data_IF_256228014902
#
_entry.id   IF_256228014902
#
_cell.length_a   1.000
_cell.length_b   1.000
_cell.length_c   1.000
_cell.angle_alpha   90.00
_cell.angle_beta   90.00
_cell.angle_gamma   90.00
#
_symmetry.space_group_name_H-M   'P 1'
#
loop_
_entity.id
_entity.type
_entity.pdbx_description
1 polymer ?
#
# COMPACT_ATOMS: atom_id res chain seq x y z
N UNK A 1 -0.42 15.66 38.93
CA UNK A 1 -1.34 15.47 37.90
C UNK A 1 -0.36 14.14 37.58
N UNK A 2 -0.64 12.68 37.37
CA UNK A 2 -0.05 11.61 36.06
C UNK A 2 -0.56 11.77 34.79
N UNK A 3 0.78 11.67 34.26
CA UNK A 3 0.93 11.61 33.42
C UNK A 3 0.51 10.38 32.60
N UNK A 4 -0.90 10.63 31.98
CA UNK A 4 -1.13 9.21 31.01
C UNK A 4 -0.45 9.48 29.74
N UNK A 5 1.00 8.44 29.88
CA UNK A 5 1.41 8.01 28.75
C UNK A 5 0.58 7.18 28.44
N UNK A 6 -0.46 7.41 26.81
CA UNK A 6 -0.87 6.48 26.14
C UNK A 6 0.43 5.64 25.40
N UNK A 7 1.18 4.39 26.13
CA UNK A 7 1.70 3.62 25.35
C UNK A 7 1.11 2.66 24.39
N UNK A 8 0.97 3.13 23.27
CA UNK A 8 0.54 2.38 22.17
C UNK A 8 1.66 0.73 22.40
N UNK A 9 1.10 0.35 21.06
CA UNK A 9 1.88 -1.24 21.08
C UNK A 9 3.34 -0.74 20.73
N UNK A 10 4.22 -1.72 20.93
CA UNK A 10 5.49 -0.98 20.62
C UNK A 10 5.58 -1.96 19.01
N UNK A 11 6.78 -1.37 18.37
CA UNK A 11 7.17 -2.01 17.31
C UNK A 11 7.33 -3.34 17.07
N UNK A 12 7.95 -4.07 17.65
CA UNK A 12 7.53 -5.53 17.74
C UNK A 12 6.37 -6.28 17.95
N UNK A 13 5.43 -5.63 18.74
CA UNK A 13 4.12 -5.88 18.83
C UNK A 13 3.45 -6.02 17.67
N UNK A 14 3.43 -4.82 16.98
CA UNK A 14 2.67 -4.40 15.36
C UNK A 14 2.87 -5.21 14.42
N UNK A 15 4.57 -5.57 14.60
CA UNK A 15 5.07 -6.55 13.16
C UNK A 15 4.39 -7.93 13.58
N UNK A 16 4.37 -8.63 14.81
CA UNK A 16 3.83 -9.59 15.63
C UNK A 16 2.37 -9.43 14.83
N UNK A 17 1.69 -8.68 15.33
CA UNK A 17 0.31 -9.09 15.25
C UNK A 17 -0.25 -8.94 13.48
N UNK A 18 0.73 -7.80 12.78
CA UNK A 18 0.60 -7.48 11.17
C UNK A 18 1.08 -9.32 10.64
N UNK A 19 2.18 -10.15 11.38
CA UNK A 19 2.12 -11.49 10.79
C UNK A 19 1.18 -12.09 10.89
N UNK A 20 0.75 -12.14 12.27
CA UNK A 20 -0.26 -13.27 12.79
C UNK A 20 -1.40 -13.06 11.58
N UNK A 21 -1.97 -11.74 11.58
CA UNK A 21 -3.21 -11.49 10.59
C UNK A 21 -2.71 -12.12 9.22
N UNK A 22 -1.82 -11.47 8.82
CA UNK A 22 -1.47 -11.60 7.37
C UNK A 22 -1.47 -14.07 6.93
N UNK A 23 -0.76 -14.21 7.83
CA UNK A 23 -0.68 -16.13 8.17
C UNK A 23 -2.14 -16.47 8.06
N UNK A 24 -2.98 -15.70 8.90
CA UNK A 24 -4.48 -16.11 9.03
C UNK A 24 -4.93 -15.70 8.12
N UNK A 25 -5.09 -14.73 6.66
CA UNK A 25 -5.68 -14.27 6.00
C UNK A 25 -5.15 -15.19 5.01
N UNK A 26 -3.70 -15.39 4.73
CA UNK A 26 -3.51 -16.31 3.96
C UNK A 26 -4.00 -17.66 3.60
N UNK A 27 -4.00 -18.31 5.09
CA UNK A 27 -4.67 -19.66 5.54
C UNK A 27 -5.94 -19.50 5.30
N UNK A 28 -6.76 -19.08 5.17
CA UNK A 28 -8.27 -18.57 5.38
C UNK A 28 -8.57 -18.60 3.59
N UNK A 29 -7.81 -18.08 2.78
CA UNK A 29 -7.86 -18.08 1.47
C UNK A 29 -7.45 -19.17 0.94
N UNK A 30 -6.73 -20.15 1.61
CA UNK A 30 -6.02 -21.12 0.79
C UNK A 30 -6.96 -22.08 0.81
N UNK A 31 -7.88 -22.46 2.16
CA UNK A 31 -8.88 -23.19 2.59
C UNK A 31 -10.05 -22.77 1.97
N UNK A 32 -10.32 -21.58 1.63
CA UNK A 32 -11.74 -21.33 0.57
C UNK A 32 -11.54 -21.49 -0.96
N UNK A 33 -10.04 -22.10 -1.32
CA UNK A 33 -9.81 -22.04 -2.71
C UNK A 33 -9.60 -21.05 -3.30
N UNK A 34 -9.60 -19.97 -3.00
CA UNK A 34 -9.64 -18.49 -3.56
C UNK A 34 -8.08 -17.91 -3.72
N UNK A 35 -6.94 -18.83 -3.01
CA UNK A 35 -5.55 -18.24 -3.20
C UNK A 35 -5.13 -19.52 -4.12
N UNK A 36 -4.02 -19.17 -4.99
CA UNK A 36 -3.51 -19.92 -5.97
C UNK A 36 -1.86 -19.40 -6.00
N UNK A 37 -0.93 -20.89 -5.90
CA UNK A 37 0.58 -20.27 -5.93
C UNK A 37 1.29 -19.53 -7.24
N UNK A 38 0.19 -19.33 -8.40
CA UNK A 38 0.62 -19.00 -9.38
C UNK A 38 0.81 -17.52 -8.87
N UNK A 39 1.91 -16.74 -9.50
CA UNK A 39 2.34 -15.32 -9.24
C UNK A 39 1.76 -14.97 -10.80
N UNK A 40 1.18 -14.11 -10.98
CA UNK A 40 0.51 -13.50 -12.10
C UNK A 40 2.02 -12.49 -12.24
N UNK A 41 2.56 -12.45 -13.53
CA UNK A 41 3.27 -11.42 -13.93
C UNK A 41 2.23 -10.19 -14.56
N UNK A 42 2.16 -9.23 -14.98
CA UNK A 42 1.28 -8.23 -15.40
C UNK A 42 2.30 -7.48 -17.02
N UNK A 43 1.58 -7.24 -17.69
CA UNK A 43 2.50 -6.90 -19.20
C UNK A 43 2.71 -8.79 -20.31
N UNK A 44 3.35 -9.41 -19.27
CA UNK A 44 3.29 -10.42 -19.65
C UNK A 44 2.37 -11.69 -20.15
N UNK A 45 1.55 -11.31 -19.30
CA UNK A 45 0.07 -12.78 -18.95
C UNK A 45 0.31 -13.42 -19.02
N UNK A 46 1.74 -13.87 -18.33
CA UNK A 46 2.16 -15.52 -17.35
C UNK A 46 2.22 -15.64 -16.27
N UNK A 47 2.61 -17.06 -15.52
CA UNK A 47 2.08 -17.04 -14.64
C UNK A 47 3.68 -17.90 -13.75
N UNK A 48 4.43 -17.31 -12.93
CA UNK A 48 5.71 -18.73 -11.91
C UNK A 48 4.71 -19.12 -11.19
N UNK A 49 4.96 -20.65 -11.18
CA UNK A 49 4.55 -21.76 -10.78
C UNK A 49 5.44 -21.67 -9.04
N UNK A 50 5.34 -21.53 -8.36
CA UNK A 50 5.67 -21.75 -7.04
C UNK A 50 5.52 -22.65 -6.10
N UNK A 51 6.27 -23.15 -5.08
CA UNK A 51 6.09 -23.80 -4.33
C UNK A 51 5.13 -23.20 -3.14
N UNK A 52 3.96 -23.95 -2.54
CA UNK A 52 2.98 -23.46 -1.60
C UNK A 52 4.02 -22.72 -0.37
N UNK A 53 5.04 -23.13 -0.09
CA UNK A 53 5.78 -23.11 1.58
C UNK A 53 6.15 -21.69 0.24
N UNK A 54 7.24 -21.65 -0.45
CA UNK A 54 7.79 -20.43 -0.53
C UNK A 54 6.83 -19.15 -1.12
N UNK A 55 5.60 -19.29 -1.51
CA UNK A 55 4.41 -18.35 -2.09
C UNK A 55 3.82 -18.14 -0.60
N UNK A 56 3.72 -18.86 0.61
CA UNK A 56 3.34 -17.95 1.72
C UNK A 56 3.94 -17.34 2.56
N UNK A 57 5.42 -17.64 2.28
CA UNK A 57 6.40 -16.68 2.81
C UNK A 57 6.22 -15.52 2.00
N UNK A 58 6.55 -15.86 0.71
CA UNK A 58 6.42 -14.47 -0.09
C UNK A 58 5.41 -13.49 0.18
N UNK A 59 4.15 -13.91 -0.25
CA UNK A 59 2.97 -13.13 0.23
C UNK A 59 2.34 -12.71 1.69
N UNK A 60 2.86 -13.37 2.63
CA UNK A 60 3.35 -12.61 4.20
C UNK A 60 4.37 -11.30 4.18
N UNK A 61 5.55 -11.68 3.27
CA UNK A 61 6.09 -10.37 3.39
C UNK A 61 5.72 -9.24 2.50
N UNK A 62 4.76 -9.46 1.81
CA UNK A 62 4.27 -8.41 0.58
C UNK A 62 3.15 -7.93 1.55
N UNK A 63 2.58 -8.61 2.34
CA UNK A 63 0.94 -8.09 2.77
C UNK A 63 1.93 -6.97 3.88
N UNK A 64 3.00 -7.72 4.94
CA UNK A 64 3.58 -6.89 5.70
C UNK A 64 4.16 -5.92 5.50
N UNK A 65 4.47 -5.48 4.48
CA UNK A 65 5.20 -5.09 3.79
C UNK A 65 4.39 -3.93 3.35
N UNK A 66 3.46 -3.95 2.50
CA UNK A 66 2.46 -2.63 1.74
C UNK A 66 1.77 -2.28 3.02
N UNK A 67 1.35 -3.18 4.16
CA UNK A 67 0.97 -2.63 5.02
C UNK A 67 1.51 -1.30 6.35
N UNK A 68 2.85 -2.00 6.42
CA UNK A 68 4.35 -0.84 6.67
C UNK A 68 4.36 0.44 6.06
N UNK A 69 4.38 -0.19 4.64
CA UNK A 69 4.55 0.76 3.44
C UNK A 69 3.35 2.10 3.77
N UNK A 70 2.50 2.00 3.44
CA UNK A 70 1.17 2.75 3.39
C UNK A 70 1.68 3.48 4.72
N UNK A 71 1.62 3.14 5.76
CA UNK A 71 1.72 3.72 7.36
C UNK A 71 3.16 4.70 7.40
N UNK A 72 4.11 4.15 6.58
CA UNK A 72 5.39 5.41 6.06
C UNK A 72 5.07 6.22 5.51
N UNK A 73 3.91 6.23 4.31
CA UNK A 73 3.24 7.10 3.97
C UNK A 73 2.63 7.88 4.01
N UNK A 74 1.47 8.07 5.41
CA UNK A 74 0.93 8.89 5.86
C UNK A 74 2.37 10.03 7.30
N UNK A 75 2.67 10.86 6.58
CA UNK A 75 3.57 11.68 7.11
C UNK A 75 2.83 12.78 6.90
N UNK A 76 2.26 13.26 5.95
CA UNK A 76 1.74 14.98 5.83
C UNK A 76 0.30 14.57 5.59
N UNK A 77 -0.07 15.69 5.48
CA UNK A 77 -1.64 16.18 5.70
C UNK A 77 -2.39 15.57 4.51
N UNK A 78 -3.45 14.82 4.20
CA UNK A 78 -3.77 14.23 3.36
C UNK A 78 -3.03 13.39 2.67
N UNK A 79 -2.26 12.95 2.35
CA UNK A 79 -0.91 12.47 1.86
C UNK A 79 -1.42 10.62 1.40
N UNK A 80 -1.32 10.07 2.41
CA UNK A 80 -1.68 8.75 2.50
C UNK A 80 -2.99 8.26 1.80
N UNK A 81 -3.85 9.65 2.29
CA UNK A 81 -5.45 9.26 2.21
C UNK A 81 -5.64 9.82 0.27
N UNK A 82 -4.98 10.78 -0.29
CA UNK A 82 -5.08 11.01 -1.46
C UNK A 82 -4.39 10.07 -2.69
N UNK A 83 -2.93 9.33 -2.20
CA UNK A 83 -2.31 8.38 -2.83
C UNK A 83 -3.40 7.01 -2.91
N UNK A 84 -4.03 6.55 -2.11
CA UNK A 84 -4.93 5.38 -1.86
C UNK A 84 -5.89 5.61 -2.39
N UNK A 85 -6.49 7.00 -3.11
CA UNK A 85 -8.02 7.26 -4.18
C UNK A 85 -7.61 6.43 -5.18
N UNK A 86 -6.23 6.57 -5.74
CA UNK A 86 -6.44 6.31 -7.34
C UNK A 86 -6.68 4.81 -7.17
N UNK A 87 -6.08 4.17 -6.06
CA UNK A 87 -5.67 2.59 -5.96
C UNK A 87 -6.87 2.07 -5.66
N UNK A 88 -7.69 2.69 -4.88
CA UNK A 88 -9.06 2.01 -4.24
C UNK A 88 -9.88 1.86 -5.85
N UNK A 89 -9.85 3.46 -6.47
CA UNK A 89 -10.75 3.54 -7.70
C UNK A 89 -10.21 2.39 -8.97
N UNK A 90 -8.52 1.74 -8.64
CA UNK A 90 -8.47 1.08 -9.90
C UNK A 90 -9.02 -0.16 -9.31
N UNK A 91 -8.72 -0.72 -8.22
CA UNK A 91 -9.96 -1.98 -7.72
C UNK A 91 -11.08 -2.02 -7.64
N UNK A 92 -11.76 -0.25 -7.60
CA UNK A 92 -13.17 -0.90 -7.70
C UNK A 92 -13.37 -1.09 -9.11
N UNK A 93 -12.74 -0.05 -10.19
CA UNK A 93 -13.15 -0.57 -11.97
C UNK A 93 -12.34 -1.90 -12.35
N UNK A 94 -11.86 -2.68 -11.55
CA UNK A 94 -11.30 -4.17 -12.02
C UNK A 94 -12.13 -5.05 -11.42
N UNK A 95 -13.32 -4.32 -10.53
CA UNK A 95 -14.42 -5.19 -9.55
C UNK A 95 -15.44 -4.79 -10.81
N UNK A 96 -15.97 -4.05 -11.39
CA UNK A 96 -16.74 -3.91 -12.54
C UNK A 96 -16.77 -4.00 -13.75
N UNK A 97 -15.38 -3.88 -14.36
CA UNK A 97 -15.41 -4.54 -15.86
C UNK A 97 -15.41 -6.32 -15.71
N UNK A 98 -14.35 -6.64 -14.53
CA UNK A 98 -14.16 -8.08 -14.52
C UNK A 98 -15.39 -9.01 -14.37
N UNK A 99 -15.67 -10.06 -14.66
CA UNK A 99 -16.96 -10.78 -13.97
C UNK A 99 -16.27 -11.41 -12.94
N UNK A 100 -17.01 -12.14 -11.89
CA UNK A 100 -16.83 -12.81 -10.63
C UNK A 100 -16.62 -11.68 -9.60
N UNK A 101 -15.74 -10.79 -9.79
CA UNK A 101 -15.21 -9.92 -8.84
C UNK A 101 -15.74 -8.58 -8.26
N UNK A 102 -17.01 -8.66 -8.69
CA UNK A 102 -18.23 -7.55 -8.70
C UNK A 102 -18.16 -7.05 -7.02
N UNK A 103 -18.02 -8.13 -5.90
CA UNK A 103 -17.98 -7.79 -4.58
C UNK A 103 -16.50 -7.34 -4.07
N UNK A 104 -15.49 -7.56 -4.39
CA UNK A 104 -14.38 -6.66 -4.55
C UNK A 104 -14.41 -5.87 -4.92
N UNK A 105 -14.90 -5.23 -6.19
CA UNK A 105 -15.02 -3.73 -6.34
C UNK A 105 -16.50 -2.99 -5.66
N UNK A 106 -17.56 -3.38 -4.71
CA UNK A 106 -18.35 -2.91 -4.15
C UNK A 106 -17.53 -2.28 -2.71
N UNK A 107 -16.32 -3.64 -2.03
CA UNK A 107 -15.64 -3.04 -1.00
C UNK A 107 -14.58 -2.24 -1.92
N UNK A 108 -13.78 -2.13 -2.81
CA UNK A 108 -12.75 -0.86 -3.06
C UNK A 108 -13.32 0.11 -3.45
N UNK A 109 -15.03 0.47 -3.71
CA UNK A 109 -15.62 1.57 -4.19
C UNK A 109 -15.88 1.92 -2.71
N UNK A 110 -16.35 1.27 -1.87
CA UNK A 110 -17.17 2.05 -0.57
C UNK A 110 -15.49 2.52 0.23
N UNK A 111 -14.34 1.55 -0.17
CA UNK A 111 -13.36 2.54 0.53
C UNK A 111 -13.07 3.86 -0.42
N UNK A 112 -12.95 3.82 -1.23
CA UNK A 112 -12.91 4.80 -2.53
C UNK A 112 -13.74 6.15 -1.92
N UNK A 113 -14.70 5.72 -1.80
CA UNK A 113 -15.78 6.68 -1.25
C UNK A 113 -16.12 6.90 0.56
N UNK A 114 -15.29 6.13 1.37
CA UNK A 114 -15.28 6.48 2.69
C UNK A 114 -13.98 7.60 2.92
N UNK A 115 -12.70 7.14 1.73
CA UNK A 115 -11.48 8.15 1.92
C UNK A 115 -11.50 9.78 0.88
N UNK A 116 -12.57 10.05 0.01
CA UNK A 116 -12.65 10.87 -0.35
C UNK A 116 -13.78 11.64 0.55
N UNK A 117 -14.57 11.07 1.56
CA UNK A 117 -15.23 11.81 3.01
C UNK A 117 -13.97 12.44 3.77
N UNK A 118 -13.45 11.08 4.14
CA UNK A 118 -12.41 11.32 5.25
C UNK A 118 -10.89 12.28 4.67
N UNK A 119 -10.73 12.60 3.48
CA UNK A 119 -10.03 13.51 2.38
C UNK A 119 -10.76 14.87 2.67
N UNK A 120 -12.06 15.12 2.90
CA UNK A 120 -12.46 16.51 3.18
C UNK A 120 -12.23 16.80 4.50
N UNK A 121 -11.84 16.01 5.54
CA UNK A 121 -11.28 16.77 6.66
C UNK A 121 -9.41 17.05 6.81
N UNK A 122 -9.03 15.59 5.70
CA UNK A 122 -7.45 15.06 6.35
C UNK A 122 -6.67 16.07 5.29
N UNK A 123 -6.97 16.72 4.46
CA UNK A 123 -6.87 17.62 3.33
C UNK A 123 -5.70 19.16 4.36
N UNK A 124 -4.53 19.18 3.50
CA UNK A 124 -3.77 20.52 4.56
C UNK A 124 -4.61 21.88 4.68
N UNK A 125 -4.74 22.24 5.71
CA UNK A 125 -4.64 21.89 6.98
C UNK A 125 -5.83 21.06 8.01
N UNK A 126 -4.94 19.86 7.85
CA UNK A 126 -5.83 18.92 8.34
C UNK A 126 -6.62 18.70 9.65
N UNK A 127 -7.88 18.29 9.79
CA UNK A 127 -8.35 18.61 10.88
C UNK A 127 -8.78 17.76 11.87
N UNK A 128 -8.75 16.24 10.78
CA UNK A 128 -8.41 14.87 11.69
C UNK A 128 -6.97 14.21 11.04
N UNK A 129 -6.76 12.99 11.45
CA UNK A 129 -5.68 12.62 11.36
C UNK A 129 -5.54 10.60 11.07
N UNK A 130 -5.47 9.98 10.21
CA UNK A 130 -5.55 8.92 10.08
C UNK A 130 -5.01 7.62 11.17
N UNK A 131 -3.78 8.49 11.75
CA UNK A 131 -2.62 7.19 12.52
C UNK A 131 -2.74 6.14 12.30
N UNK A 132 -1.95 5.11 12.89
CA UNK A 132 -1.99 3.71 12.83
C UNK A 132 -2.99 2.78 12.20
N UNK A 133 -4.21 3.13 13.43
CA UNK A 133 -5.14 2.22 12.70
C UNK A 133 -6.10 2.48 11.60
N UNK A 134 -5.65 3.63 10.93
CA UNK A 134 -6.71 4.29 9.37
C UNK A 134 -5.27 3.14 8.59
N UNK A 135 -4.18 3.75 8.50
CA UNK A 135 -2.95 3.94 7.81
C UNK A 135 -2.49 2.39 7.87
N UNK A 136 -2.90 1.44 8.65
CA UNK A 136 -2.15 0.39 8.45
C UNK A 136 -3.62 -1.06 8.51
N UNK A 137 -4.77 -0.22 8.83
CA UNK A 137 -6.13 -0.71 7.65
C UNK A 137 -6.16 -0.58 5.79
N UNK A 138 -5.57 0.55 5.87
CA UNK A 138 -5.61 0.80 4.59
C UNK A 138 -4.51 -0.09 3.31
N UNK A 139 -3.39 -0.28 4.39
CA UNK A 139 -2.48 -0.80 3.45
C UNK A 139 -2.75 -2.31 3.81
N UNK A 140 -3.62 -2.67 4.75
CA UNK A 140 -3.61 -4.47 4.68
C UNK A 140 -4.85 -4.61 3.55
N UNK A 141 -6.25 -3.57 3.83
CA UNK A 141 -7.02 -4.07 2.46
C UNK A 141 -6.37 -3.62 1.38
N UNK A 142 -5.80 -3.31 0.15
CA UNK A 142 -5.08 -2.58 -0.21
C UNK A 142 -4.06 -4.09 -0.87
N UNK A 143 -3.14 -4.76 0.06
CA UNK A 143 -2.55 -6.11 -0.02
C UNK A 143 -3.86 -7.01 -0.39
N UNK A 144 -4.44 -7.03 0.66
CA UNK A 144 -6.18 -7.90 0.67
C UNK A 144 -6.70 -8.18 -0.63
N UNK A 145 -6.71 -7.03 -1.50
CA UNK A 145 -7.66 -7.20 -2.53
C UNK A 145 -6.64 -7.36 -4.16
N UNK A 146 -4.91 -6.92 -3.70
CA UNK A 146 -4.09 -7.67 -4.81
C UNK A 146 -3.98 -9.29 -5.12
N UNK A 147 -4.37 -9.61 -3.83
CA UNK A 147 -4.24 -11.19 -3.64
C UNK A 147 -5.70 -11.88 -3.96
N UNK A 148 -6.83 -10.97 -3.52
CA UNK A 148 -7.93 -11.68 -3.71
C UNK A 148 -8.64 -11.82 -5.43
N UNK A 149 -7.98 -10.41 -5.95
CA UNK A 149 -7.62 -10.87 -7.77
C UNK A 149 -6.38 -11.83 -7.85
N UNK A 150 -6.09 -12.56 -6.92
CA UNK A 150 -4.78 -13.48 -7.89
C UNK A 150 -3.48 -12.49 -8.42
N UNK A 151 -3.45 -11.14 -8.14
CA UNK A 151 -2.43 -10.35 -8.78
C UNK A 151 -1.45 -9.62 -7.40
N UNK A 152 -0.65 -10.33 -6.94
CA UNK A 152 -0.25 -9.90 -6.16
C UNK A 152 0.92 -8.60 -6.30
N UNK A 153 1.12 -9.21 -7.61
CA UNK A 153 2.52 -8.14 -8.62
C UNK A 153 2.08 -6.90 -8.58
N UNK A 154 0.45 -6.43 -8.83
CA UNK A 154 0.42 -5.28 -9.42
C UNK A 154 0.53 -4.51 -8.24
N UNK A 155 0.70 -4.99 -6.98
CA UNK A 155 1.44 -4.03 -6.03
C UNK A 155 2.65 -3.27 -6.16
N UNK A 156 3.67 -3.88 -7.46
CA UNK A 156 4.34 -2.87 -7.14
C UNK A 156 4.53 -2.31 -8.27
N UNK A 157 3.01 -1.63 -9.18
CA UNK A 157 2.61 -0.68 -10.18
C UNK A 157 1.65 0.10 -8.76
N UNK A 158 0.58 -0.27 -8.64
CA UNK A 158 -0.72 0.52 -7.76
C UNK A 158 -0.18 1.28 -6.19
N UNK A 159 0.78 0.32 -5.89
CA UNK A 159 1.92 0.59 -4.84
C UNK A 159 2.82 1.27 -4.83
N UNK A 160 3.49 1.85 -6.07
CA UNK A 160 4.50 2.36 -6.37
C UNK A 160 5.37 3.38 -5.54
N UNK A 161 4.28 4.43 -5.10
CA UNK A 161 4.57 5.32 -4.17
C UNK A 161 5.08 5.11 -2.80
N UNK A 162 4.17 4.17 -1.95
CA UNK A 162 4.22 3.32 -1.25
C UNK A 162 5.52 2.74 -1.47
N UNK A 163 6.22 2.23 -2.36
CA UNK A 163 7.37 1.59 -2.78
C UNK A 163 8.39 2.25 -2.44
N UNK A 164 8.48 3.54 -2.98
CA UNK A 164 9.44 4.37 -3.06
C UNK A 164 9.50 4.74 -2.00
N UNK A 165 8.33 5.37 -1.03
CA UNK A 165 8.55 6.26 0.32
C UNK A 165 9.23 4.83 1.37
N UNK A 166 8.79 3.59 1.28
CA UNK A 166 9.50 2.59 1.85
C UNK A 166 11.14 2.58 1.66
N UNK A 167 11.54 2.24 0.28
CA UNK A 167 12.93 2.34 -0.05
C UNK A 167 13.72 3.24 0.44
N UNK A 168 13.30 4.19 0.29
CA UNK A 168 13.82 5.51 0.42
C UNK A 168 14.76 5.86 1.70
N UNK A 169 13.57 5.08 3.07
CA UNK A 169 14.04 5.12 4.18
C UNK A 169 14.86 3.79 4.55
N UNK A 170 15.37 2.67 3.74
CA UNK A 170 15.51 1.29 3.79
C UNK A 170 17.39 1.86 3.47
N UNK A 171 17.31 2.54 2.38
CA UNK A 171 18.85 2.93 1.23
C UNK A 171 19.17 4.30 2.57
N UNK A 172 18.41 5.10 2.61
CA UNK A 172 18.97 5.89 3.72
C UNK A 172 19.15 5.61 5.26
N UNK A 173 18.68 4.55 5.30
CA UNK A 173 18.88 3.79 6.74
C UNK A 173 20.52 2.92 6.31
N UNK A 174 20.62 2.02 5.61
CA UNK A 174 21.90 1.02 5.37
C UNK A 174 23.13 2.27 4.53
N UNK A 175 22.48 3.35 4.13
CA UNK A 175 23.74 3.99 3.70
C UNK A 175 24.53 5.06 4.17
N UNK A 176 23.37 5.48 5.92
CA UNK A 176 23.96 6.21 6.77
C UNK A 176 24.87 5.05 7.35
N UNK A 177 24.16 4.07 7.75
CA UNK A 177 25.20 2.99 8.82
C UNK A 177 26.11 2.56 8.26
N UNK A 178 26.65 2.21 6.79
CA UNK A 178 27.90 1.69 6.13
C UNK A 178 28.72 3.19 5.50
N UNK A 179 28.39 4.28 5.81
CA UNK A 179 29.45 5.77 5.79
C UNK A 179 29.55 6.35 6.59
N UNK A 180 28.94 5.72 8.15
CA UNK A 180 29.25 6.46 9.34
C UNK A 180 28.83 7.84 8.92
N UNK A 181 27.26 7.80 9.02
CA UNK A 181 26.69 8.93 8.90
C UNK A 181 26.39 10.16 7.76
N UNK A 182 27.08 9.67 6.52
CA UNK A 182 26.83 10.24 5.03
C UNK A 182 25.20 9.48 4.92
N UNK A 183 24.07 11.12 3.90
CA UNK A 183 22.75 10.78 3.56
C UNK A 183 23.24 10.76 2.15
N UNK A 184 22.14 10.02 1.49
CA UNK A 184 21.81 10.29 0.29
C UNK A 184 20.49 11.18 -0.02
N UNK A 185 19.56 11.10 1.08
CA UNK A 185 18.85 12.45 0.77
C UNK A 185 18.83 12.92 1.75
N UNK A 186 18.41 14.41 1.53
CA UNK A 186 18.40 15.34 3.00
C UNK A 186 17.76 14.78 4.51
N UNK A 187 16.48 13.93 4.06
CA UNK A 187 15.78 13.53 4.59
C UNK A 187 14.67 12.30 4.11
N UNK A 188 14.66 11.27 4.64
CA UNK A 188 13.84 10.00 4.85
C UNK A 188 12.49 9.73 5.36
N UNK A 189 11.80 9.49 4.70
CA UNK A 189 10.79 9.25 3.96
C UNK A 189 10.95 10.46 2.40
N UNK A 190 10.95 10.05 1.27
CA UNK A 190 10.57 11.16 0.14
C UNK A 190 10.15 11.97 0.25
N UNK A 191 9.07 12.33 0.73
CA UNK A 191 7.99 13.44 1.31
C UNK A 191 8.94 14.55 2.16
N UNK A 192 9.90 14.11 2.74
CA UNK A 192 10.40 14.78 3.99
C UNK A 192 12.14 15.35 3.17
N UNK A 193 12.20 14.40 1.92
CA UNK A 193 13.22 14.80 1.31
C UNK A 193 12.44 16.38 0.37
N UNK A 194 11.45 16.32 -0.31
CA UNK A 194 10.67 17.32 -1.11
C UNK A 194 11.13 18.45 0.03
N UNK A 195 10.21 18.20 1.34
CA UNK A 195 9.79 19.44 2.14
C UNK A 195 11.06 19.82 1.99
N UNK A 196 11.98 19.42 2.76
CA UNK A 196 13.63 19.73 2.45
C UNK A 196 14.30 20.18 1.69
N UNK A 197 13.78 20.25 0.42
CA UNK A 197 13.68 20.79 -0.77
C UNK A 197 13.27 21.90 -1.24
N UNK A 198 12.40 22.80 0.00
CA UNK A 198 11.28 23.67 -0.27
C UNK A 198 9.98 23.11 -1.14
N UNK A 199 9.78 22.10 -1.19
CA UNK A 199 8.35 21.64 -1.66
C UNK A 199 7.12 22.01 -0.71
N UNK A 200 5.94 22.45 -0.75
CA UNK A 200 4.80 22.83 0.63
C UNK A 200 4.62 21.57 0.10
N UNK A 201 3.69 20.94 1.19
CA UNK A 201 2.57 19.54 1.24
C UNK A 201 1.80 19.92 0.25
N UNK A 202 0.96 20.55 0.05
CA UNK A 202 -0.09 20.69 -1.38
C UNK A 202 0.89 20.23 -2.48
N UNK A 203 1.61 20.82 -2.80
CA UNK A 203 2.45 20.38 -3.97
C UNK A 203 3.26 18.95 -4.14
N UNK A 204 3.91 18.44 -2.82
CA UNK A 204 3.77 16.98 -2.99
C UNK A 204 2.67 15.87 -2.70
N UNK A 205 1.60 16.41 -2.12
CA UNK A 205 0.82 15.37 -1.93
C UNK A 205 -0.42 15.61 -3.46
N UNK A 206 -0.26 16.39 -4.67
CA UNK A 206 -0.27 16.47 -5.43
C UNK A 206 0.61 15.64 -7.06
N UNK A 207 1.61 15.96 -6.79
CA UNK A 207 2.56 15.17 -7.60
C UNK A 207 2.52 13.82 -7.08
N UNK A 208 2.46 13.38 -5.79
CA UNK A 208 2.49 12.13 -5.07
C UNK A 208 1.18 11.55 -5.76
N UNK A 209 0.16 12.03 -5.84
CA UNK A 209 -1.05 11.20 -6.14
C UNK A 209 -1.46 11.32 -7.30
N UNK A 210 -0.50 12.27 -8.65
CA UNK A 210 -0.61 12.29 -10.07
C UNK A 210 0.12 11.25 -10.63
N UNK A 211 1.55 10.69 -9.67
CA UNK A 211 2.38 9.90 -9.92
C UNK A 211 1.73 8.16 -9.65
N UNK A 212 0.69 8.29 -8.19
CA UNK A 212 0.24 7.60 -7.70
C UNK A 212 -1.03 6.49 -9.28
N UNK A 213 -1.51 7.95 -9.38
CA UNK A 213 -2.94 7.83 -10.86
C UNK A 213 -2.19 7.03 -11.95
N UNK A 214 -0.72 7.75 -12.27
CA UNK A 214 -0.71 7.28 -13.70
C UNK A 214 0.09 5.71 -13.59
N UNK A 215 0.25 5.25 -12.79
CA UNK A 215 0.67 4.26 -11.98
C UNK A 215 -0.20 3.32 -12.25
N UNK A 216 -1.84 3.31 -11.27
CA UNK A 216 -2.88 3.04 -11.69
C UNK A 216 -3.49 2.48 -13.24
N UNK A 217 -3.27 3.93 -13.94
CA UNK A 217 -3.67 3.99 -15.43
C UNK A 217 -2.37 2.49 -16.00
N UNK A 218 -1.36 2.29 -15.56
CA UNK A 218 -0.07 1.66 -15.99
C UNK A 218 -0.45 0.38 -15.92
N UNK A 219 -0.77 0.31 -14.27
CA UNK A 219 -1.35 -1.24 -13.55
C UNK A 219 -2.63 -1.55 -14.90
N UNK A 220 -3.87 -0.58 -15.07
CA UNK A 220 -4.59 -1.10 -15.95
C UNK A 220 -4.37 -1.97 -17.03
N UNK A 221 -3.62 -1.03 -17.83
CA UNK A 221 -2.70 -1.74 -19.11
C UNK A 221 -2.46 -2.80 -19.13
N UNK A 222 -1.42 -2.87 -17.86
CA UNK A 222 -0.60 -4.20 -17.73
C UNK A 222 -1.30 -5.65 -17.40
N UNK A 223 -2.55 -5.11 -17.34
CA UNK A 223 -3.89 -6.34 -16.63
C UNK A 223 -4.69 -6.75 -17.74
N UNK A 224 -4.44 -5.55 -18.62
CA UNK A 224 -6.18 -5.98 -19.90
C UNK A 224 -6.04 -6.89 -20.16
N UNK A 225 -5.32 -7.68 -21.12
CA UNK A 225 -4.85 -9.00 -21.42
C UNK A 225 -5.88 -10.44 -20.71
N UNK A 226 -5.68 -9.82 -19.43
CA UNK A 226 -5.74 -11.18 -18.43
C UNK A 226 -7.28 -11.47 -18.44
N UNK A 227 -7.81 -10.81 -18.64
CA UNK A 227 -9.49 -10.65 -18.13
C UNK A 227 -10.41 -10.43 -19.78
N UNK A 228 -9.81 -10.08 -20.64
CA UNK A 228 -10.40 -9.68 -22.20
C UNK A 228 -10.67 -11.06 -22.69
N UNK A 229 -11.35 -11.26 -22.32
CA UNK A 229 -12.78 -12.45 -23.26
C UNK A 229 -12.62 -12.02 -24.59
#
# INVERSE_FOLDING_TARGET
MKHHQNTGLTAPQKFILQLAAAVAFLCLMRYEGMLSPNLYIPFFNTHIVMNWVVYMIFAAFVIVGTVNAVNITDGLDGLSSSVTLPVALFFAVMGAVWGGFTQLGVFAGAMFGGLLGFLYYNHYPAKVFMGDTGSLFLGGAIAALAFAYDMPLILLLVGFVYLCETLSDIIQVAYFKATHGKRIFKMAPLHHHFEMCGWNEKKIVAVFTAVSALMCLLAYWGVADRFSL
#
